data_IF_049454011524
#
_entry.id   IF_049454011524
#
_cell.length_a   1.000
_cell.length_b   1.000
_cell.length_c   1.000
_cell.angle_alpha   90.00
_cell.angle_beta   90.00
_cell.angle_gamma   90.00
#
_symmetry.space_group_name_H-M   'P 1'
#
loop_
_entity.id
_entity.type
_entity.pdbx_description
1 polymer ?
#
# COMPACT_ATOMS: atom_id res chain seq x y z
N UNK A 1 -3.62 13.62 -8.11
CA UNK A 1 -2.04 13.74 -7.61
C UNK A 1 -1.75 15.23 -8.37
N UNK A 2 -1.15 16.20 -8.62
CA UNK A 2 -1.02 17.11 -9.56
C UNK A 2 0.51 17.25 -10.54
N UNK A 3 0.68 16.74 -11.54
CA UNK A 3 1.72 16.27 -12.36
C UNK A 3 2.78 17.68 -12.68
N UNK A 4 2.40 18.30 -12.65
CA UNK A 4 2.85 19.78 -13.22
C UNK A 4 3.51 20.23 -11.91
N UNK A 5 3.25 19.88 -10.72
CA UNK A 5 4.21 20.42 -8.74
C UNK A 5 4.03 19.30 -8.31
N UNK A 6 5.02 18.12 -8.47
CA UNK A 6 4.34 17.15 -7.76
C UNK A 6 4.49 17.52 -5.88
N UNK A 7 5.82 18.36 -5.99
CA UNK A 7 6.35 18.66 -4.37
C UNK A 7 5.45 19.78 -3.71
N UNK A 8 4.30 19.92 -4.35
CA UNK A 8 3.07 21.20 -3.87
C UNK A 8 2.69 21.03 -2.79
N UNK A 9 2.66 20.98 -1.60
CA UNK A 9 2.30 21.06 -0.29
C UNK A 9 3.54 20.11 0.70
N UNK A 10 4.68 19.59 0.03
CA UNK A 10 5.68 19.15 0.81
C UNK A 10 6.94 20.09 0.75
N UNK A 11 6.88 20.84 -0.44
CA UNK A 11 8.26 21.88 0.11
C UNK A 11 7.67 23.26 1.20
N UNK A 12 8.52 23.28 2.22
CA UNK A 12 8.24 24.49 2.93
C UNK A 12 9.19 25.74 3.02
N UNK A 13 8.58 27.02 3.32
CA UNK A 13 9.25 27.86 3.32
C UNK A 13 10.18 27.97 4.30
N UNK A 14 11.94 28.55 3.72
CA UNK A 14 12.66 28.39 5.14
C UNK A 14 12.34 29.75 5.95
N UNK A 15 12.07 29.98 6.07
CA UNK A 15 11.56 31.16 7.41
C UNK A 15 10.55 31.15 8.11
N UNK A 16 9.71 30.47 7.23
CA UNK A 16 7.94 30.53 8.40
C UNK A 16 7.53 28.58 8.40
N UNK A 17 8.14 28.18 8.08
CA UNK A 17 8.19 26.52 7.64
C UNK A 17 6.61 25.89 7.11
N UNK A 18 6.04 27.08 6.70
CA UNK A 18 4.55 26.35 6.24
C UNK A 18 5.21 26.60 4.71
N UNK A 19 3.73 24.93 4.38
CA UNK A 19 3.98 24.49 3.33
C UNK A 19 3.69 25.77 1.61
N UNK A 20 4.44 25.55 0.52
CA UNK A 20 4.89 26.32 -0.37
C UNK A 20 3.57 26.29 -1.49
N UNK A 21 2.82 27.18 -1.93
CA UNK A 21 2.42 26.93 -3.14
C UNK A 21 2.59 27.10 -4.21
N UNK A 22 2.28 26.45 -5.11
CA UNK A 22 2.57 26.88 -6.55
C UNK A 22 1.62 27.93 -7.30
N UNK A 23 2.55 27.93 -8.83
CA UNK A 23 2.28 29.19 -9.69
C UNK A 23 2.87 28.97 -11.07
N UNK A 24 2.12 29.36 -11.97
CA UNK A 24 2.31 29.94 -13.61
C UNK A 24 2.83 31.40 -13.83
N UNK A 25 3.75 31.86 -13.98
CA UNK A 25 3.89 32.90 -14.24
C UNK A 25 4.11 33.43 -15.68
N UNK A 26 3.40 34.25 -16.26
CA UNK A 26 3.51 34.74 -17.16
C UNK A 26 4.60 35.65 -17.92
N UNK A 27 5.60 35.06 -18.37
CA UNK A 27 7.07 35.99 -18.86
C UNK A 27 6.44 36.64 -20.76
N UNK A 28 7.48 36.90 -21.14
CA UNK A 28 7.34 37.86 -22.54
C UNK A 28 7.21 36.57 -23.69
N UNK A 29 7.77 35.35 -23.38
CA UNK A 29 7.61 34.48 -24.61
C UNK A 29 6.72 32.66 -23.87
N UNK A 30 6.94 33.22 -22.95
CA UNK A 30 6.82 31.68 -21.58
C UNK A 30 5.55 31.43 -20.96
N UNK A 31 5.09 30.34 -20.30
CA UNK A 31 5.01 30.66 -18.59
C UNK A 31 6.03 29.43 -18.22
N UNK A 32 6.18 29.87 -16.72
CA UNK A 32 7.39 29.71 -16.14
C UNK A 32 6.90 29.55 -15.06
N UNK A 33 7.39 28.15 -14.45
CA UNK A 33 6.67 27.53 -12.83
C UNK A 33 7.58 27.68 -11.78
N UNK A 34 6.86 28.01 -11.04
CA UNK A 34 7.77 28.47 -9.26
C UNK A 34 6.65 27.64 -8.48
N UNK A 35 7.59 27.61 -6.92
CA UNK A 35 6.84 27.13 -5.93
C UNK A 35 7.43 28.79 -4.56
N UNK A 36 6.24 29.11 -4.25
CA UNK A 36 6.23 30.43 -3.78
C UNK A 36 5.43 30.46 -1.93
N UNK A 37 5.84 31.19 -1.53
CA UNK A 37 5.23 31.06 0.07
C UNK A 37 3.92 31.94 -0.02
N UNK A 38 2.90 31.78 0.46
CA UNK A 38 1.65 32.52 0.43
C UNK A 38 1.79 32.60 1.40
N UNK A 39 2.42 32.86 2.53
CA UNK A 39 1.93 33.22 4.23
C UNK A 39 2.44 34.91 3.97
N UNK A 40 1.24 35.75 4.54
CA UNK A 40 0.98 37.21 4.49
C UNK A 40 2.16 37.57 5.56
N UNK A 41 2.37 37.10 6.94
CA UNK A 41 2.93 37.57 7.77
C UNK A 41 4.37 36.51 7.93
N UNK A 42 5.25 36.59 6.37
CA UNK A 42 6.59 35.33 6.11
C UNK A 42 7.12 36.94 5.50
N UNK A 43 8.39 36.99 6.16
CA UNK A 43 8.94 37.68 5.20
C UNK A 43 9.66 37.56 3.68
N UNK A 44 9.35 36.34 3.72
CA UNK A 44 9.52 36.00 2.46
C UNK A 44 7.78 35.60 1.93
N UNK A 45 7.09 36.34 1.81
CA UNK A 45 5.74 36.16 1.46
C UNK A 45 6.29 37.14 -0.13
N UNK A 46 5.35 36.15 -0.98
CA UNK A 46 5.66 35.91 -2.72
C UNK A 46 7.08 35.69 -3.31
N UNK A 47 8.03 35.38 -2.40
CA UNK A 47 9.33 34.95 -2.67
C UNK A 47 8.43 33.82 -3.33
N UNK A 48 9.33 33.36 -4.56
CA UNK A 48 9.46 32.58 -5.70
C UNK A 48 10.37 31.89 -6.02
N UNK A 49 10.71 30.90 -6.30
CA UNK A 49 11.31 29.70 -6.93
C UNK A 49 11.32 28.87 -7.65
N UNK A 50 12.01 28.70 -8.88
CA UNK A 50 12.05 28.13 -9.68
C UNK A 50 11.59 26.92 -9.23
N UNK A 51 10.52 26.20 -10.39
CA UNK A 51 10.64 24.54 -10.10
C UNK A 51 11.41 23.74 -10.37
N UNK A 52 12.26 23.81 -11.44
CA UNK A 52 13.31 23.46 -11.58
C UNK A 52 14.58 23.30 -10.81
N UNK A 53 14.79 24.63 -9.88
CA UNK A 53 15.32 24.09 -9.15
C UNK A 53 15.17 23.48 -7.55
N UNK A 54 13.83 23.44 -7.29
CA UNK A 54 13.56 22.72 -5.97
C UNK A 54 13.38 21.48 -6.80
N UNK A 55 12.84 21.09 -7.66
CA UNK A 55 13.17 19.78 -7.94
C UNK A 55 14.20 19.25 -8.49
N UNK A 56 14.88 19.53 -8.99
CA UNK A 56 16.36 19.30 -9.40
C UNK A 56 17.05 19.00 -7.91
N UNK A 57 17.13 20.08 -7.03
CA UNK A 57 17.89 19.53 -5.81
C UNK A 57 16.85 18.68 -5.16
N UNK A 58 15.61 18.21 -5.22
CA UNK A 58 15.02 17.29 -4.69
C UNK A 58 15.47 15.80 -5.42
N UNK A 59 15.46 15.82 -6.30
CA UNK A 59 16.16 14.34 -7.42
C UNK A 59 17.18 14.15 -7.01
N UNK A 60 18.39 14.98 -6.55
CA UNK A 60 19.83 14.95 -6.28
C UNK A 60 19.34 14.06 -4.56
N UNK A 61 18.93 14.50 -3.53
CA UNK A 61 18.51 14.39 -2.89
C UNK A 61 17.78 12.75 -2.84
N UNK A 62 16.92 12.28 -3.59
CA UNK A 62 16.65 10.75 -3.77
C UNK A 62 17.35 10.32 -4.14
N UNK A 63 18.70 10.62 -5.28
CA UNK A 63 19.66 9.94 -5.31
C UNK A 63 20.61 9.68 -4.42
N UNK A 64 20.59 10.70 -3.17
CA UNK A 64 21.45 10.24 -2.17
C UNK A 64 20.85 9.28 -1.18
N UNK A 65 19.44 9.21 -0.80
CA UNK A 65 18.85 8.32 -0.26
C UNK A 65 18.60 6.76 -1.05
N UNK A 66 20.00 6.03 -1.38
CA UNK A 66 19.29 4.87 -2.14
C UNK A 66 20.30 3.93 -1.16
N UNK A 67 19.89 2.88 -0.32
CA UNK A 67 20.91 2.00 0.19
C UNK A 67 21.67 1.24 0.27
N UNK A 68 22.51 1.23 0.99
CA UNK A 68 24.45 0.44 0.11
C UNK A 68 23.48 -1.28 -0.30
N UNK A 69 24.37 -1.63 -0.94
CA UNK A 69 24.09 -2.92 -1.65
C UNK A 69 23.76 -4.06 -0.52
N UNK A 70 24.58 -3.99 0.42
CA UNK A 70 24.46 -4.81 1.60
C UNK A 70 23.59 -4.85 2.57
N UNK A 71 22.76 -3.56 2.60
CA UNK A 71 22.03 -2.85 3.19
C UNK A 71 20.30 -3.73 2.71
N UNK A 72 20.75 -3.17 1.35
CA UNK A 72 19.48 -3.74 0.29
C UNK A 72 19.23 -5.14 0.63
N UNK A 73 20.40 -6.07 0.16
CA UNK A 73 20.63 -7.53 0.47
C UNK A 73 19.96 -8.12 1.52
N UNK A 74 20.89 -7.49 2.88
CA UNK A 74 20.09 -8.05 3.62
C UNK A 74 18.58 -7.96 3.85
N UNK A 75 17.51 -6.73 3.35
CA UNK A 75 16.62 -6.32 4.03
C UNK A 75 15.96 -7.23 2.92
N UNK A 76 16.45 -7.54 1.91
CA UNK A 76 15.50 -8.34 0.92
C UNK A 76 15.58 -9.85 1.41
N UNK A 77 16.61 -10.35 1.77
CA UNK A 77 16.41 -11.37 2.34
C UNK A 77 15.22 -11.80 3.54
N UNK A 78 15.70 -10.81 4.10
CA UNK A 78 14.62 -11.01 5.58
C UNK A 78 12.98 -10.93 4.98
N UNK A 79 12.72 -10.22 3.46
CA UNK A 79 11.14 -10.00 3.01
C UNK A 79 11.12 -11.10 2.44
N UNK A 80 11.89 -11.92 1.54
CA UNK A 80 11.83 -13.18 1.41
C UNK A 80 11.61 -14.43 1.75
N UNK A 81 12.03 -14.29 3.22
CA UNK A 81 11.73 -14.86 4.30
C UNK A 81 10.39 -14.93 4.82
N UNK A 82 10.36 -14.13 5.45
CA UNK A 82 8.78 -13.73 5.71
C UNK A 82 7.67 -13.93 4.48
N UNK A 83 8.24 -13.66 3.37
CA UNK A 83 7.20 -14.18 1.96
C UNK A 83 7.02 -15.27 1.93
N UNK A 84 8.04 -16.12 2.10
CA UNK A 84 7.86 -17.96 2.12
C UNK A 84 7.10 -18.39 3.36
N UNK A 85 7.42 -17.60 4.70
CA UNK A 85 6.92 -18.23 5.92
C UNK A 85 5.21 -18.18 5.59
N UNK A 86 5.06 -17.02 4.92
CA UNK A 86 3.90 -16.81 4.42
C UNK A 86 2.93 -17.70 3.59
N UNK A 87 3.89 -17.68 2.46
CA UNK A 87 3.36 -18.90 1.55
C UNK A 87 2.89 -19.96 1.85
N UNK A 88 3.82 -20.38 2.94
CA UNK A 88 4.40 -22.06 3.55
C UNK A 88 2.93 -22.11 4.34
N UNK A 89 2.27 -21.27 5.43
CA UNK A 89 1.59 -20.71 6.09
C UNK A 89 -0.19 -21.11 5.54
N UNK A 90 -0.02 -20.29 4.23
CA UNK A 90 -0.94 -20.38 3.01
C UNK A 90 -1.68 -21.53 2.62
N UNK A 91 -0.40 -21.73 2.00
CA UNK A 91 -0.81 -23.89 1.57
C UNK A 91 -0.90 -24.73 2.47
N UNK A 92 -0.36 -24.41 3.91
CA UNK A 92 -1.11 -25.48 5.21
C UNK A 92 -2.42 -25.23 5.50
N UNK A 93 -2.84 -23.55 5.50
CA UNK A 93 -4.38 -23.45 6.13
C UNK A 93 -5.38 -23.76 4.44
N UNK A 94 -5.04 -24.39 3.19
CA UNK A 94 -5.71 -24.40 2.43
C UNK A 94 -6.09 -26.41 2.71
N UNK A 95 -4.97 -26.70 3.04
CA UNK A 95 -5.16 -27.91 3.21
C UNK A 95 -5.62 -28.56 4.23
N UNK A 96 -5.91 -27.85 5.47
CA UNK A 96 -6.65 -27.68 6.45
C UNK A 96 -7.90 -27.54 6.12
N UNK A 97 -8.38 -26.79 5.25
CA UNK A 97 -9.65 -26.51 4.89
C UNK A 97 -10.13 -27.29 4.01
N UNK A 98 -9.62 -28.53 2.85
CA UNK A 98 -9.91 -29.24 2.48
C UNK A 98 -9.98 -30.32 2.88
N UNK A 99 -9.19 -30.66 4.57
CA UNK A 99 -9.68 -32.29 4.92
C UNK A 99 -10.65 -31.93 5.86
N UNK A 100 -11.16 -30.68 6.26
CA UNK A 100 -12.00 -30.03 6.54
C UNK A 100 -13.56 -30.28 5.87
N UNK A 101 -13.48 -29.74 4.71
CA UNK A 101 -14.37 -30.00 3.97
C UNK A 101 -14.74 -31.89 3.76
N UNK A 102 -13.73 -32.24 3.41
CA UNK A 102 -14.08 -34.23 3.21
C UNK A 102 -14.59 -34.33 4.51
N UNK A 103 -13.97 -33.79 5.72
CA UNK A 103 -14.52 -34.66 7.43
C UNK A 103 -16.09 -33.98 7.32
N UNK A 104 -16.11 -33.02 7.08
CA UNK A 104 -18.04 -32.39 7.18
C UNK A 104 -18.83 -33.52 6.05
N UNK A 105 -17.94 -33.42 4.52
CA UNK A 105 -19.14 -34.21 4.01
C UNK A 105 -19.30 -35.87 4.40
N UNK A 106 -18.02 -36.22 5.14
CA UNK A 106 -18.10 -38.10 5.78
C UNK A 106 -19.60 -37.85 6.55
N UNK A 107 -19.07 -36.68 7.14
CA UNK A 107 -20.63 -36.76 8.68
C UNK A 107 -21.66 -36.26 8.04
N UNK A 108 -22.09 -35.99 7.20
CA UNK A 108 -22.90 -35.45 6.23
C UNK A 108 -23.71 -36.79 5.99
N UNK A 109 -23.27 -37.60 5.07
CA UNK A 109 -23.29 -38.71 4.80
C UNK A 109 -23.64 -40.07 5.83
N UNK A 110 -22.97 -39.89 6.80
CA UNK A 110 -23.17 -40.76 7.98
C UNK A 110 -24.62 -40.36 8.88
N UNK A 111 -24.45 -39.43 8.72
CA UNK A 111 -25.64 -38.64 9.55
C UNK A 111 -27.01 -38.95 8.34
N UNK A 112 -27.56 -38.54 6.90
CA UNK A 112 -28.20 -39.43 6.47
C UNK A 112 -28.24 -40.84 6.36
N UNK A 113 -27.40 -41.81 6.15
CA UNK A 113 -27.37 -43.04 6.74
C UNK A 113 -27.99 -43.53 7.40
N UNK A 114 -28.06 -43.10 8.77
CA UNK A 114 -28.65 -43.08 10.11
C UNK A 114 -29.57 -42.81 10.65
N UNK A 115 -30.14 -41.84 9.71
CA UNK A 115 -32.06 -41.14 9.52
C UNK A 115 -32.66 -42.04 8.46
N UNK A 116 -32.21 -42.67 7.61
CA UNK A 116 -32.97 -43.65 6.88
C UNK A 116 -32.80 -45.14 7.65
N UNK A 117 -31.80 -45.96 8.48
CA UNK A 117 -32.12 -47.22 9.05
C UNK A 117 -32.94 -46.56 10.33
N UNK A 118 -33.08 -44.93 10.62
CA UNK A 118 -33.84 -45.15 11.91
C UNK A 118 -35.48 -45.09 11.53
N UNK A 119 -35.54 -45.07 10.71
CA UNK A 119 -37.05 -44.56 9.77
C UNK A 119 -37.52 -46.25 9.35
N UNK A 120 -36.47 -47.12 8.76
CA UNK A 120 -37.06 -48.15 8.32
C UNK A 120 -37.45 -49.62 9.64
N UNK A 121 -36.68 -48.74 10.57
CA UNK A 121 -37.02 -50.07 11.90
C UNK A 121 -38.56 -49.52 12.28
N UNK A 122 -39.00 -48.24 12.58
CA UNK A 122 -39.99 -47.82 12.41
C UNK A 122 -41.15 -48.75 11.58
N UNK A 123 -40.60 -48.65 10.53
CA UNK A 123 -41.92 -49.48 9.84
C UNK A 123 -42.38 -50.45 9.95
N UNK A 124 -41.12 -51.30 10.10
CA UNK A 124 -41.18 -53.09 10.37
C UNK A 124 -42.11 -53.25 11.61
N UNK A 125 -42.60 -52.69 12.52
CA UNK A 125 -43.07 -52.88 13.91
C UNK A 125 -44.88 -52.61 13.12
N UNK A 126 -45.25 -52.40 12.46
CA UNK A 126 -46.64 -52.00 12.23
C UNK A 126 -47.24 -53.11 10.92
N UNK A 127 -46.49 -54.63 10.75
CA UNK A 127 -47.11 -55.69 9.90
C UNK A 127 -47.43 -56.57 10.73
#
# INVERSE_FOLDING_TARGET
MNEDFPLRGFVTCGHCDKPMTACWSKGRSAKYPYYLCDTKSCVHYRKSIRREKIEGDFEILLGELVPSANLFAMAFNMFRDIWNARLESSEDEKRSMQRQLTQMDRKSTLLLDKLIDTNSATVDHHL
#
